data_IF_491217672599
#
_entry.id   IF_491217672599
#
_cell.length_a   1.000
_cell.length_b   1.000
_cell.length_c   1.000
_cell.angle_alpha   90.00
_cell.angle_beta   90.00
_cell.angle_gamma   90.00
#
_symmetry.space_group_name_H-M   'P 1'
#
loop_
_entity.id
_entity.type
_entity.pdbx_description
1 polymer ?
#
# COMPACT_ATOMS: atom_id res chain seq x y z
N UNK A 1 40.72 15.37 -11.13
CA UNK A 1 39.77 14.44 -12.17
C UNK A 1 38.28 15.13 -12.26
N UNK A 2 38.11 15.14 -13.51
CA UNK A 2 37.47 15.79 -14.17
C UNK A 2 35.94 14.98 -13.99
N UNK A 3 34.51 15.50 -13.93
CA UNK A 3 33.35 14.57 -13.72
C UNK A 3 33.17 13.51 -14.74
N UNK A 4 33.71 13.48 -15.72
CA UNK A 4 34.10 12.34 -16.70
C UNK A 4 34.82 11.09 -16.11
N UNK A 5 35.89 11.40 -15.38
CA UNK A 5 37.05 10.18 -15.11
C UNK A 5 35.98 9.26 -14.04
N UNK A 6 35.11 10.57 -13.02
CA UNK A 6 34.46 9.96 -11.92
C UNK A 6 33.18 9.17 -12.49
N UNK A 7 32.53 9.42 -13.15
CA UNK A 7 31.55 8.86 -14.21
C UNK A 7 31.73 7.53 -14.78
N UNK A 8 33.14 7.37 -15.59
CA UNK A 8 33.93 6.36 -15.94
C UNK A 8 34.07 5.54 -14.81
N UNK A 9 34.52 5.66 -13.77
CA UNK A 9 35.13 4.68 -12.44
C UNK A 9 33.45 4.13 -11.92
N UNK A 10 32.75 4.87 -11.90
CA UNK A 10 31.47 4.28 -11.37
C UNK A 10 30.73 3.52 -12.67
N UNK A 11 31.13 3.71 -14.14
CA UNK A 11 30.89 2.91 -14.60
C UNK A 11 31.17 1.50 -14.84
N UNK A 12 32.62 1.44 -14.50
CA UNK A 12 33.55 0.59 -14.62
C UNK A 12 33.09 -0.30 -13.36
N UNK A 13 32.67 0.08 -12.59
CA UNK A 13 32.32 -0.82 -11.03
C UNK A 13 30.76 -1.45 -11.28
N UNK A 14 29.95 -0.02 -11.91
CA UNK A 14 28.87 -1.14 -12.35
C UNK A 14 28.54 -1.84 -13.57
N UNK A 15 29.68 -1.77 -14.44
CA UNK A 15 29.88 -2.72 -15.52
C UNK A 15 30.87 -3.87 -14.99
N UNK A 16 31.66 -3.71 -14.03
CA UNK A 16 32.15 -4.70 -13.26
C UNK A 16 31.78 -5.75 -12.80
N UNK A 17 30.40 -4.92 -11.88
CA UNK A 17 29.74 -5.78 -11.45
C UNK A 17 28.43 -6.83 -12.58
N UNK A 18 27.78 -6.11 -13.59
CA UNK A 18 27.41 -6.53 -13.90
C UNK A 18 28.17 -7.53 -15.43
N UNK A 19 29.41 -7.43 -15.35
CA UNK A 19 30.15 -8.77 -16.01
C UNK A 19 30.92 -9.46 -15.00
N UNK A 20 30.77 -9.20 -13.83
CA UNK A 20 30.78 -10.39 -13.09
C UNK A 20 29.57 -11.38 -12.65
N UNK A 21 28.48 -10.50 -13.29
CA UNK A 21 27.26 -11.38 -12.75
C UNK A 21 27.06 -12.42 -14.08
N UNK A 22 28.12 -11.72 -15.70
CA UNK A 22 28.05 -12.36 -16.83
C UNK A 22 29.16 -13.92 -16.51
N UNK A 23 30.12 -13.34 -16.13
CA UNK A 23 31.32 -14.23 -15.94
C UNK A 23 31.08 -15.24 -14.78
N UNK A 24 29.88 -15.25 -13.99
CA UNK A 24 29.51 -16.44 -13.08
C UNK A 24 28.31 -16.95 -12.36
N UNK A 25 27.32 -17.40 -14.15
CA UNK A 25 26.29 -17.64 -14.24
C UNK A 25 25.62 -18.10 -12.89
N UNK A 26 26.28 -19.26 -12.43
CA UNK A 26 26.42 -20.00 -11.19
C UNK A 26 26.08 -20.12 -10.06
N UNK A 27 26.68 -18.35 -9.65
CA UNK A 27 26.59 -17.75 -8.18
C UNK A 27 24.98 -17.77 -7.54
N UNK A 28 24.21 -18.70 -7.29
CA UNK A 28 23.16 -18.65 -6.22
C UNK A 28 23.57 -18.09 -5.08
N UNK A 29 22.81 -16.95 -4.54
CA UNK A 29 22.86 -16.64 -3.40
C UNK A 29 22.41 -15.24 -3.29
N UNK A 30 21.02 -15.11 -2.70
CA UNK A 30 20.36 -13.64 -1.85
C UNK A 30 20.94 -13.04 -1.35
N UNK A 31 22.61 -13.53 -0.82
CA UNK A 31 23.32 -12.89 -0.09
C UNK A 31 23.91 -11.71 -0.87
N UNK A 32 24.57 -11.49 -2.14
CA UNK A 32 25.08 -10.88 -3.16
C UNK A 32 24.05 -9.35 -3.35
N UNK A 33 22.44 -9.99 -3.88
CA UNK A 33 21.63 -8.81 -3.82
C UNK A 33 21.68 -8.13 -2.72
N UNK A 34 21.34 -9.01 -1.41
CA UNK A 34 21.45 -8.07 -0.38
C UNK A 34 22.49 -7.23 0.03
N UNK A 35 23.97 -7.68 -0.27
CA UNK A 35 25.18 -6.36 0.13
C UNK A 35 24.82 -5.05 -0.93
N UNK A 36 24.65 -5.60 -2.16
CA UNK A 36 24.01 -4.71 -3.03
C UNK A 36 23.51 -3.56 -2.69
N UNK A 37 22.22 -3.88 -2.02
CA UNK A 37 21.26 -2.36 -1.34
C UNK A 37 21.55 -1.94 -0.55
N UNK A 38 22.15 -2.41 0.12
CA UNK A 38 22.97 -1.65 1.73
C UNK A 38 24.00 -0.86 1.53
N UNK A 39 24.72 -1.17 0.23
CA UNK A 39 26.02 -0.06 -0.10
C UNK A 39 25.78 1.04 -1.31
N UNK A 40 24.43 0.99 -2.01
CA UNK A 40 24.54 1.82 -2.85
C UNK A 40 24.05 3.02 -2.49
N UNK A 41 24.52 4.08 -2.55
CA UNK A 41 24.68 5.77 -2.21
C UNK A 41 23.31 5.81 -4.04
N UNK A 42 22.10 5.62 -3.68
CA UNK A 42 20.98 5.67 -4.63
C UNK A 42 21.21 6.55 -5.26
N UNK A 43 21.71 7.98 -4.15
CA UNK A 43 21.55 9.88 -4.80
C UNK A 43 22.06 10.07 -6.26
N UNK A 44 23.09 9.73 -6.12
CA UNK A 44 24.02 9.58 -7.30
C UNK A 44 23.47 9.15 -8.61
N UNK A 45 22.38 7.95 -8.57
CA UNK A 45 21.68 7.73 -10.13
C UNK A 45 20.32 8.59 -10.39
N UNK A 46 20.29 9.06 -9.54
CA UNK A 46 18.55 9.99 -10.21
C UNK A 46 19.22 11.01 -11.18
N UNK A 47 20.34 11.48 -11.18
CA UNK A 47 21.06 12.36 -12.20
C UNK A 47 21.52 11.40 -13.79
N UNK A 48 21.98 10.05 -13.38
CA UNK A 48 22.35 9.58 -14.32
C UNK A 48 21.58 8.47 -15.12
N UNK A 49 20.19 7.78 -14.98
CA UNK A 49 19.49 7.12 -14.86
C UNK A 49 18.91 8.03 -16.66
N UNK A 50 18.54 8.96 -16.70
CA UNK A 50 18.36 9.74 -18.09
C UNK A 50 18.59 9.60 -18.95
N UNK A 51 20.47 9.91 -18.87
CA UNK A 51 20.95 9.36 -20.04
C UNK A 51 21.29 7.73 -20.45
N UNK A 52 21.32 6.61 -19.33
CA UNK A 52 21.52 5.81 -19.77
C UNK A 52 20.17 4.77 -20.82
N UNK A 53 19.17 5.73 -20.03
CA UNK A 53 17.55 5.37 -20.64
C UNK A 53 17.95 5.56 -22.38
N UNK A 54 18.56 6.54 -22.57
CA UNK A 54 18.47 6.93 -24.51
C UNK A 54 19.55 5.83 -25.34
N UNK A 55 20.25 5.23 -24.28
CA UNK A 55 21.30 4.09 -24.93
C UNK A 55 21.03 2.98 -24.82
N UNK A 56 19.93 2.11 -23.95
CA UNK A 56 19.46 0.74 -24.33
C UNK A 56 19.24 0.37 -23.19
N UNK A 57 17.72 0.13 -23.26
CA UNK A 57 16.19 -0.53 -22.45
C UNK A 57 17.22 -1.62 -21.98
N UNK A 58 17.25 -2.45 -22.56
CA UNK A 58 17.62 -4.03 -21.89
C UNK A 58 18.39 -3.75 -20.68
N UNK A 59 20.00 -3.16 -20.57
CA UNK A 59 20.77 -2.47 -19.53
C UNK A 59 20.11 -2.00 -18.27
N UNK A 60 19.15 -1.05 -18.83
CA UNK A 60 18.00 -0.38 -17.81
C UNK A 60 17.69 -1.30 -16.99
N UNK A 61 16.83 -2.14 -17.43
CA UNK A 61 15.88 -3.54 -16.79
C UNK A 61 16.65 -4.17 -16.08
N UNK A 62 17.93 -5.03 -16.90
CA UNK A 62 18.40 -5.89 -15.63
C UNK A 62 19.14 -4.70 -14.32
N UNK A 63 19.26 -3.78 -14.87
CA UNK A 63 20.18 -2.41 -13.46
C UNK A 63 18.92 -2.62 -12.33
N UNK A 64 17.58 -2.13 -12.73
CA UNK A 64 16.23 -2.13 -12.06
C UNK A 64 15.94 -3.32 -11.48
N UNK A 65 15.60 -4.44 -11.97
CA UNK A 65 15.80 -5.87 -11.34
C UNK A 65 16.95 -6.13 -10.44
N UNK A 66 18.00 -5.98 -10.84
CA UNK A 66 19.19 -6.31 -9.98
C UNK A 66 19.05 -5.13 -8.42
N UNK A 67 18.10 -3.70 -8.19
CA UNK A 67 18.21 -2.96 -7.40
C UNK A 67 16.93 -3.34 -6.44
N UNK A 68 16.13 -3.59 -7.42
CA UNK A 68 14.46 -3.87 -6.86
C UNK A 68 13.84 -5.58 -6.64
N UNK A 69 15.24 -6.76 -6.59
CA UNK A 69 14.68 -7.85 -7.32
C UNK A 69 13.36 -8.18 -8.48
N UNK A 70 12.96 -7.05 -9.11
CA UNK A 70 12.12 -7.05 -9.97
C UNK A 70 10.32 -6.57 -9.46
N UNK A 71 10.65 -6.79 -7.92
CA UNK A 71 9.20 -6.61 -7.00
C UNK A 71 8.73 -5.13 -7.34
N UNK A 72 9.65 -4.15 -8.13
CA UNK A 72 9.14 -2.70 -8.20
C UNK A 72 9.96 -2.28 -9.43
N UNK A 73 9.23 -1.37 -10.40
CA UNK A 73 9.40 -1.70 -11.80
C UNK A 73 10.53 -0.41 -11.99
N UNK A 74 10.78 0.59 -11.34
CA UNK A 74 11.70 1.15 -11.09
C UNK A 74 12.84 1.36 -10.80
N UNK A 75 13.55 2.51 -10.39
CA UNK A 75 15.12 2.00 -10.20
C UNK A 75 14.86 3.55 -8.87
N UNK A 76 13.59 4.47 -8.99
CA UNK A 76 13.25 5.29 -7.71
C UNK A 76 12.02 5.18 -7.01
N UNK A 77 12.88 4.00 -5.95
CA UNK A 77 11.94 3.70 -4.81
C UNK A 77 10.83 4.66 -4.28
N UNK A 78 9.73 4.31 -3.88
CA UNK A 78 9.39 5.43 -2.66
C UNK A 78 10.24 5.86 -1.40
N UNK A 79 10.80 5.50 -1.00
CA UNK A 79 12.08 5.77 0.02
C UNK A 79 13.20 4.69 0.14
N UNK A 80 14.27 5.05 0.57
CA UNK A 80 15.37 4.40 0.85
C UNK A 80 15.42 4.05 2.20
N UNK A 81 14.48 3.92 3.13
CA UNK A 81 14.80 3.71 4.64
C UNK A 81 14.67 2.49 4.86
N UNK A 82 16.02 1.16 5.24
CA UNK A 82 16.34 0.48 5.77
C UNK A 82 15.91 -1.08 4.83
N UNK A 83 16.44 -0.70 3.80
CA UNK A 83 15.50 -1.89 2.82
C UNK A 83 15.65 -3.21 2.89
N UNK A 84 14.55 -3.84 2.72
CA UNK A 84 14.69 -5.58 2.75
C UNK A 84 14.15 -6.03 1.59
N UNK A 85 15.13 -7.01 0.76
CA UNK A 85 14.59 -7.55 0.07
C UNK A 85 14.63 -9.34 0.46
N UNK A 86 13.79 -9.46 -0.22
CA UNK A 86 13.22 -10.88 0.06
C UNK A 86 12.86 -11.97 -1.33
N UNK A 87 12.25 -12.90 -0.94
CA UNK A 87 11.95 -13.94 -2.48
C UNK A 87 10.58 -13.57 -2.47
N UNK A 88 10.02 -13.04 -1.73
CA UNK A 88 8.30 -12.77 -1.88
C UNK A 88 8.60 -11.36 -2.42
N UNK A 89 9.08 -10.29 -1.42
CA UNK A 89 8.66 -9.01 -1.61
C UNK A 89 10.46 -7.89 -1.67
N UNK A 90 9.83 -6.67 -2.09
CA UNK A 90 10.80 -5.48 -1.55
C UNK A 90 10.20 -4.77 -0.36
N UNK A 91 10.78 -4.46 0.77
CA UNK A 91 10.25 -3.55 1.52
C UNK A 91 11.19 -2.30 1.75
N UNK A 92 10.57 -1.49 2.36
CA UNK A 92 11.11 -0.51 3.15
C UNK A 92 10.36 -0.75 5.05
N UNK A 93 11.22 -0.36 6.00
CA UNK A 93 11.50 -0.51 7.18
C UNK A 93 11.79 0.78 8.09
N UNK A 94 10.19 1.06 8.94
CA UNK A 94 10.44 1.93 9.78
C UNK A 94 10.89 1.07 11.11
N UNK A 95 12.14 1.88 11.40
CA UNK A 95 12.92 1.22 13.15
C UNK A 95 12.08 1.97 13.77
N UNK A 96 11.45 2.82 13.85
CA UNK A 96 10.86 3.81 14.96
C UNK A 96 9.31 3.16 15.12
N UNK A 97 8.68 2.88 14.17
CA UNK A 97 6.83 2.36 14.40
C UNK A 97 7.16 0.90 14.19
N UNK A 98 8.44 0.49 13.76
CA UNK A 98 8.26 -1.28 14.04
C UNK A 98 7.28 -1.69 12.98
N UNK A 99 7.05 -1.82 11.63
CA UNK A 99 6.03 -2.12 10.99
C UNK A 99 6.70 -1.31 9.54
N UNK A 100 6.89 -1.87 8.11
CA UNK A 100 6.86 -1.45 7.12
C UNK A 100 6.40 0.07 6.77
N UNK A 101 7.05 0.99 6.17
CA UNK A 101 6.66 2.44 5.70
C UNK A 101 6.12 1.73 4.20
N UNK A 102 6.44 0.91 3.22
CA UNK A 102 6.17 0.41 2.12
C UNK A 102 6.35 -1.03 1.67
N UNK A 103 5.66 -1.79 0.97
CA UNK A 103 6.23 -3.22 0.82
C UNK A 103 5.53 -3.12 -0.46
N UNK A 104 6.59 -3.79 -1.36
CA UNK A 104 6.21 -3.57 -2.99
C UNK A 104 6.60 -5.45 -3.28
N UNK A 105 5.39 -5.52 -4.19
CA UNK A 105 5.21 -6.95 -4.56
C UNK A 105 5.56 -7.30 -6.01
N UNK A 106 5.56 -8.14 -7.06
CA UNK A 106 5.28 -8.40 -8.30
C UNK A 106 5.08 -9.61 -8.40
N UNK A 107 3.71 -9.85 -8.72
CA UNK A 107 2.82 -11.27 -8.44
C UNK A 107 2.33 -11.64 -10.13
N UNK A 108 2.02 -12.83 -10.03
CA UNK A 108 1.67 -13.38 -11.51
C UNK A 108 0.78 -14.74 -11.23
N UNK A 109 0.24 -15.72 -12.54
CA UNK A 109 -0.69 -16.30 -12.45
C UNK A 109 0.26 -17.71 -11.76
N UNK A 110 1.56 -18.06 -12.19
CA UNK A 110 2.27 -18.71 -11.44
C UNK A 110 2.68 -19.01 -9.71
N UNK A 111 2.89 -17.16 -9.50
CA UNK A 111 3.61 -16.78 -7.90
C UNK A 111 2.31 -17.17 -7.10
N UNK A 112 0.70 -16.97 -7.64
CA UNK A 112 -0.34 -17.08 -6.72
C UNK A 112 -0.90 -18.80 -6.97
N UNK A 113 -0.54 -19.54 -7.43
CA UNK A 113 -1.35 -20.78 -7.86
C UNK A 113 -0.49 -22.02 -7.50
N UNK A 114 0.83 -21.65 -6.94
CA UNK A 114 1.83 -22.92 -6.35
C UNK A 114 1.19 -23.96 -5.26
N UNK A 115 2.20 -25.36 -4.33
CA UNK A 115 1.91 -25.84 -3.68
C UNK A 115 2.10 -25.11 -2.15
N UNK A 116 2.52 -24.32 -1.99
CA UNK A 116 3.05 -23.78 -0.69
C UNK A 116 1.44 -23.80 0.01
N UNK A 117 2.08 -24.01 1.58
CA UNK A 117 0.76 -24.11 2.45
C UNK A 117 0.71 -22.92 3.54
N UNK A 118 0.41 -22.02 3.41
CA UNK A 118 0.04 -21.03 4.71
C UNK A 118 0.30 -21.41 6.52
N UNK A 119 -0.33 -23.07 6.44
CA UNK A 119 -0.61 -23.34 7.69
C UNK A 119 0.88 -23.91 8.12
N UNK A 120 1.79 -23.97 7.37
CA UNK A 120 3.24 -24.45 7.30
C UNK A 120 4.21 -23.20 7.81
N UNK A 121 3.87 -22.01 7.84
CA UNK A 121 4.17 -20.59 8.15
C UNK A 121 4.17 -20.70 9.34
N UNK A 122 5.25 -19.70 9.97
CA UNK A 122 4.78 -19.16 11.65
C UNK A 122 5.59 -17.67 11.30
N UNK A 123 4.69 -16.45 12.14
CA UNK A 123 5.07 -14.93 12.03
C UNK A 123 5.91 -15.63 13.29
N UNK A 124 7.10 -14.70 12.56
CA UNK A 124 8.61 -14.40 13.20
C UNK A 124 9.13 -13.16 13.12
N UNK A 125 10.53 -12.46 14.02
CA UNK A 125 11.13 -11.52 13.91
C UNK A 125 11.71 -11.42 12.92
N UNK A 126 11.97 -10.26 12.07
CA UNK A 126 12.51 -10.75 10.69
C UNK A 126 13.99 -10.58 11.44
N UNK A 127 14.84 -11.07 10.52
CA UNK A 127 16.60 -11.95 11.40
C UNK A 127 17.42 -10.27 10.80
N UNK A 128 17.00 -9.42 9.55
CA UNK A 128 17.19 -8.25 9.13
C UNK A 128 17.38 -7.07 9.60
N UNK A 129 16.65 -7.31 10.93
CA UNK A 129 16.04 -6.44 11.89
C UNK A 129 16.56 -6.27 13.11
N UNK A 130 17.73 -5.17 13.32
CA UNK A 130 18.03 -5.58 14.59
C UNK A 130 16.75 -5.68 15.59
N UNK A 131 17.22 -6.56 16.79
CA UNK A 131 16.00 -6.68 17.48
C UNK A 131 15.32 -5.73 18.53
N UNK A 132 15.98 -4.29 18.68
CA UNK A 132 15.45 -2.95 19.55
C UNK A 132 14.60 -2.52 18.55
N UNK A 133 14.42 -2.72 17.05
CA UNK A 133 13.70 -2.17 15.97
C UNK A 133 12.93 -3.21 15.48
N UNK A 134 12.98 -4.14 15.98
CA UNK A 134 11.58 -5.53 15.42
C UNK A 134 10.71 -5.57 16.23
N UNK A 135 9.67 -5.61 15.70
CA UNK A 135 8.29 -6.27 16.44
C UNK A 135 8.11 -8.00 16.75
N UNK A 136 7.73 -8.79 17.63
CA UNK A 136 7.60 -9.48 18.41
C UNK A 136 6.29 -9.97 18.30
N UNK A 137 5.62 -11.39 18.38
CA UNK A 137 4.86 -11.93 18.47
C UNK A 137 3.77 -11.66 19.43
N UNK A 138 4.93 -11.37 20.77
CA UNK A 138 4.07 -11.00 21.80
C UNK A 138 3.71 -9.73 22.10
N UNK A 139 3.74 -8.83 21.14
CA UNK A 139 3.45 -7.09 20.32
C UNK A 139 2.25 -7.30 20.13
N UNK A 140 1.65 -8.25 19.56
CA UNK A 140 0.42 -8.49 18.85
C UNK A 140 -0.35 -9.63 19.11
N UNK A 141 -0.20 -10.34 20.11
CA UNK A 141 -1.01 -11.41 20.91
C UNK A 141 -1.80 -10.39 22.47
N UNK A 142 -3.33 -10.89 22.31
CA UNK A 142 -3.93 -9.88 22.66
C UNK A 142 -3.72 -8.41 22.79
N UNK A 143 -3.30 -7.88 22.14
CA UNK A 143 -3.31 -6.38 21.99
C UNK A 143 -4.63 -5.97 21.01
N UNK A 144 -6.01 -7.01 20.90
CA UNK A 144 -6.76 -6.14 19.95
C UNK A 144 -6.58 -6.03 18.48
N UNK A 145 -5.30 -6.23 18.04
CA UNK A 145 -5.10 -6.50 16.79
C UNK A 145 -4.68 -7.53 16.18
N UNK A 146 -5.21 -8.21 14.82
CA UNK A 146 -4.26 -9.19 13.82
C UNK A 146 -3.18 -8.45 13.52
N UNK A 147 -2.29 -9.78 12.66
CA UNK A 147 -1.01 -9.49 11.75
C UNK A 147 -1.46 -9.45 10.69
N UNK A 148 -1.62 -8.01 10.49
CA UNK A 148 -1.84 -7.62 8.65
C UNK A 148 -0.76 -7.94 8.01
N UNK A 149 -0.62 -8.64 6.97
CA UNK A 149 -0.27 -8.45 5.58
C UNK A 149 0.03 -7.62 4.49
N UNK A 150 1.26 -7.00 4.39
CA UNK A 150 1.42 -5.69 3.44
C UNK A 150 1.34 -6.93 1.68
N UNK A 151 2.01 -8.09 1.87
CA UNK A 151 2.13 -8.84 0.45
C UNK A 151 2.11 -9.93 0.85
N UNK A 152 0.57 -10.57 0.31
CA UNK A 152 -0.21 -11.79 1.67
C UNK A 152 0.27 -12.55 1.33
N UNK A 153 0.48 -13.81 1.81
CA UNK A 153 0.88 -15.17 1.98
C UNK A 153 -0.08 -15.79 0.61
N UNK A 154 -0.85 -15.29 -0.23
CA UNK A 154 -1.95 -16.13 -1.10
C UNK A 154 -1.48 -15.39 -2.07
N UNK A 155 0.04 -14.38 -2.35
CA UNK A 155 0.02 -14.17 -3.53
C UNK A 155 1.60 -15.01 -3.81
N UNK A 156 2.40 -15.40 -2.74
CA UNK A 156 3.78 -15.81 -3.05
C UNK A 156 3.28 -17.74 -2.62
N UNK A 157 2.81 -18.35 -3.33
CA UNK A 157 2.47 -19.83 -3.17
C UNK A 157 3.36 -20.46 -4.00
N UNK A 158 4.12 -20.24 -4.98
CA UNK A 158 5.34 -20.67 -5.78
C UNK A 158 6.48 -21.85 -5.02
N UNK A 159 6.77 -20.91 -3.82
CA UNK A 159 8.11 -21.91 -3.05
C UNK A 159 7.60 -21.47 -1.85
N UNK A 160 7.59 -22.67 -0.73
CA UNK A 160 7.57 -22.58 0.51
C UNK A 160 8.19 -21.23 1.55
N UNK A 161 9.36 -20.69 0.50
CA UNK A 161 10.54 -19.47 1.18
C UNK A 161 9.81 -18.38 0.70
N UNK A 162 9.33 -18.57 -0.49
CA UNK A 162 8.59 -17.12 -0.57
C UNK A 162 7.21 -16.93 -0.10
N UNK A 163 6.65 -17.94 0.46
CA UNK A 163 5.12 -17.66 1.44
C UNK A 163 5.99 -17.56 2.58
N UNK A 164 6.70 -17.89 3.39
CA UNK A 164 7.04 -18.11 4.75
C UNK A 164 7.69 -16.29 4.79
N UNK A 165 8.31 -15.86 3.80
CA UNK A 165 8.97 -14.66 4.11
C UNK A 165 7.84 -13.49 4.52
N UNK A 166 6.59 -13.71 3.90
CA UNK A 166 5.45 -12.90 3.65
C UNK A 166 5.09 -12.35 5.45
N UNK A 167 5.62 -13.87 6.35
CA UNK A 167 5.41 -13.78 7.67
C UNK A 167 6.15 -12.96 8.80
N UNK A 168 7.22 -12.68 7.89
CA UNK A 168 8.01 -11.54 8.48
C UNK A 168 7.56 -10.53 9.22
N UNK A 169 7.58 -10.17 11.17
CA UNK A 169 7.02 -9.27 11.35
C UNK A 169 7.45 -7.47 10.94
N UNK A 170 8.71 -7.53 10.66
CA UNK A 170 9.04 -5.86 10.83
C UNK A 170 9.05 -5.47 9.60
N UNK A 171 9.56 -6.67 8.41
CA UNK A 171 9.20 -6.22 6.66
C UNK A 171 8.02 -6.61 6.16
N UNK A 172 6.89 -6.91 7.17
CA UNK A 172 5.49 -7.13 5.90
C UNK A 172 4.51 -6.94 6.64
N UNK A 173 4.20 -6.95 8.37
CA UNK A 173 3.41 -6.99 9.18
C UNK A 173 2.82 -5.59 9.79
N UNK A 174 1.70 -5.52 10.34
CA UNK A 174 1.56 -4.64 10.78
C UNK A 174 0.16 -4.70 11.84
N UNK A 175 -0.67 -3.87 13.02
CA UNK A 175 -1.04 -3.96 13.38
C UNK A 175 -2.39 -3.72 12.60
N UNK A 176 -3.78 -4.61 12.26
CA UNK A 176 -4.82 -4.49 11.75
C UNK A 176 -6.02 -4.68 12.06
N UNK A 177 -7.13 -4.20 11.98
CA UNK A 177 -8.38 -4.34 12.86
C UNK A 177 -8.53 -5.56 11.67
N UNK A 178 -9.12 -6.75 12.76
CA UNK A 178 -9.51 -7.97 11.72
C UNK A 178 -10.69 -8.51 11.27
N UNK A 179 -11.75 -6.97 10.84
CA UNK A 179 -12.72 -7.08 10.18
C UNK A 179 -11.91 -6.62 9.05
N UNK A 180 -11.25 -5.58 9.23
CA UNK A 180 -10.56 -4.94 7.33
C UNK A 180 -9.79 -5.80 7.04
N UNK A 181 -8.87 -6.80 8.00
CA UNK A 181 -7.89 -7.83 7.34
C UNK A 181 -8.39 -9.04 6.83
N UNK A 182 -9.88 -9.15 7.71
CA UNK A 182 -10.70 -10.77 6.85
C UNK A 182 -11.34 -10.09 5.74
N UNK A 183 -11.49 -8.43 5.67
CA UNK A 183 -12.74 -8.26 4.54
C UNK A 183 -12.76 -7.23 3.71
N UNK A 184 -12.52 -5.97 3.56
CA UNK A 184 -12.06 -5.32 2.72
C UNK A 184 -10.61 -5.13 2.35
N UNK A 185 -9.79 -4.80 2.83
CA UNK A 185 -7.74 -5.35 2.56
C UNK A 185 -8.53 -6.79 2.02
N UNK A 186 -8.43 -7.43 1.94
CA UNK A 186 -8.45 -8.91 1.81
C UNK A 186 -9.39 -9.35 0.54
N UNK A 187 -10.17 -8.26 0.23
CA UNK A 187 -11.07 -8.09 -1.34
C UNK A 187 -10.15 -7.41 -2.44
N UNK A 188 -9.58 -6.42 -1.87
CA UNK A 188 -7.90 -6.01 -2.62
C UNK A 188 -7.10 -6.61 -2.72
N UNK A 189 -6.61 -7.97 -1.60
CA UNK A 189 -5.83 -8.59 -2.13
C UNK A 189 -6.11 -9.48 -3.41
N UNK A 190 -7.38 -9.83 -3.02
CA UNK A 190 -8.32 -10.87 -4.39
C UNK A 190 -8.28 -9.98 -5.41
N UNK A 191 -8.25 -8.74 -5.66
CA UNK A 191 -8.45 -7.94 -7.04
C UNK A 191 -6.95 -7.93 -7.62
N UNK A 192 -6.00 -7.41 -6.59
CA UNK A 192 -5.05 -7.95 -7.34
C UNK A 192 -4.48 -9.52 -7.75
N UNK A 193 -4.53 -10.31 -7.00
CA UNK A 193 -4.73 -11.74 -7.91
C UNK A 193 -5.55 -12.08 -8.94
N UNK A 194 -6.73 -11.51 -9.13
CA UNK A 194 -7.31 -11.76 -10.22
C UNK A 194 -6.73 -11.15 -11.33
N UNK A 195 -6.37 -9.94 -11.08
CA UNK A 195 -5.84 -9.42 -12.44
C UNK A 195 -4.38 -10.34 -12.87
N UNK A 196 -4.04 -11.03 -12.47
CA UNK A 196 -2.67 -11.83 -12.97
C UNK A 196 -3.52 -12.80 -14.09
N UNK A 197 -4.88 -13.05 -14.00
CA UNK A 197 -5.66 -14.00 -14.95
C UNK A 197 -5.67 -12.92 -16.45
N UNK A 198 -5.31 -12.04 -16.18
CA UNK A 198 -5.48 -10.96 -17.45
C UNK A 198 -4.42 -10.22 -17.95
N UNK A 199 -3.31 -10.52 -16.83
CA UNK A 199 -1.90 -9.47 -17.20
C UNK A 199 -1.08 -10.50 -16.80
N UNK A 200 0.28 -10.36 -16.94
CA UNK A 200 1.24 -11.53 -16.70
C UNK A 200 2.02 -11.02 -15.76
N UNK A 201 2.49 -9.30 -15.45
CA UNK A 201 2.85 -8.57 -14.45
C UNK A 201 1.67 -7.89 -13.70
N UNK A 202 1.67 -8.11 -12.32
CA UNK A 202 1.10 -7.18 -11.79
C UNK A 202 1.98 -6.82 -10.23
N UNK A 203 2.34 -5.61 -10.51
CA UNK A 203 3.06 -4.48 -9.27
C UNK A 203 2.17 -4.07 -7.81
N UNK A 204 1.89 -4.05 -7.06
CA UNK A 204 1.14 -4.14 -5.89
C UNK A 204 2.24 -3.61 -4.61
N UNK A 205 2.19 -1.94 -4.13
CA UNK A 205 2.87 -1.66 -3.68
C UNK A 205 1.54 -1.06 -2.32
N UNK A 206 2.08 -2.13 -1.01
CA UNK A 206 1.02 -1.41 0.03
C UNK A 206 1.61 -1.28 1.51
N UNK A 207 1.02 -0.33 1.94
CA UNK A 207 1.66 -0.03 3.38
C UNK A 207 0.84 1.15 4.23
N UNK A 208 1.00 1.42 5.70
CA UNK A 208 0.73 2.29 6.62
C UNK A 208 0.09 3.54 5.93
N UNK A 209 -0.56 4.07 6.85
CA UNK A 209 -0.81 6.11 6.71
C UNK A 209 -1.27 6.42 7.79
N UNK A 210 -0.71 7.38 8.22
CA UNK A 210 -1.28 8.22 9.85
C UNK A 210 -1.39 9.26 9.23
N UNK A 211 -3.11 9.52 9.56
CA UNK A 211 -3.75 10.58 9.02
C UNK A 211 -4.69 10.92 10.23
N UNK A 212 -5.57 12.15 10.23
CA UNK A 212 -6.47 12.44 11.47
C UNK A 212 -7.93 11.38 11.29
N UNK A 213 -8.42 10.44 12.50
CA UNK A 213 -8.80 9.43 12.07
C UNK A 213 -10.78 9.67 11.55
N UNK A 214 -11.16 10.88 11.47
CA UNK A 214 -11.82 10.82 10.89
C UNK A 214 -12.29 11.31 9.15
N UNK A 215 -10.57 11.26 8.84
CA UNK A 215 -10.54 11.11 7.18
C UNK A 215 -10.98 9.81 6.61
N UNK A 216 -11.40 9.91 5.15
CA UNK A 216 -12.07 9.09 4.59
C UNK A 216 -11.53 9.11 3.09
N UNK A 217 -11.83 7.84 2.45
CA UNK A 217 -11.50 7.77 0.65
C UNK A 217 -11.62 9.31 0.07
N UNK A 218 -12.59 10.10 0.19
CA UNK A 218 -13.37 11.37 -0.21
C UNK A 218 -12.52 12.67 0.28
N UNK A 219 -11.95 12.23 1.45
CA UNK A 219 -11.11 13.50 2.31
C UNK A 219 -9.90 13.56 1.88
N UNK A 220 -9.15 11.98 1.23
CA UNK A 220 -7.89 11.92 0.36
C UNK A 220 -8.36 12.33 -0.94
N UNK A 221 -9.46 11.92 -1.76
CA UNK A 221 -9.44 12.92 -2.91
C UNK A 221 -9.78 14.06 -3.45
N UNK A 222 -9.78 14.89 -2.12
CA UNK A 222 -9.89 16.79 -1.86
C UNK A 222 -8.93 16.97 -1.64
N UNK A 223 -7.40 16.44 -1.10
CA UNK A 223 -6.16 16.48 -0.94
C UNK A 223 -5.60 16.86 -2.11
N UNK A 224 -5.69 16.00 -2.83
CA UNK A 224 -5.25 15.90 -4.11
C UNK A 224 -5.10 17.65 -5.22
N UNK A 225 -6.36 17.22 -5.18
CA UNK A 225 -7.00 18.80 -5.73
C UNK A 225 -6.70 20.11 -5.32
N UNK A 226 -6.27 19.95 -3.68
CA UNK A 226 -6.21 21.12 -2.92
C UNK A 226 -5.05 21.84 -3.38
N UNK A 227 -4.17 20.96 -3.28
CA UNK A 227 -2.59 21.57 -3.81
C UNK A 227 -2.16 21.89 -5.15
N UNK A 228 -3.39 21.60 -5.97
CA UNK A 228 -3.44 21.89 -7.41
C UNK A 228 -3.79 23.28 -7.32
N UNK A 229 -3.89 23.48 -6.29
CA UNK A 229 -4.74 25.18 -5.97
C UNK A 229 -4.20 25.76 -4.91
N UNK A 230 -2.95 25.31 -4.05
CA UNK A 230 -2.05 26.13 -3.40
C UNK A 230 -0.85 26.91 -4.15
N UNK A 231 -1.30 27.89 -4.36
CA UNK A 231 -0.09 29.08 -5.09
C UNK A 231 0.99 29.09 -3.72
N UNK A 232 1.85 28.95 -4.05
CA UNK A 232 3.31 29.55 -3.60
C UNK A 232 2.75 31.05 -3.35
N UNK A 233 2.70 31.14 -1.64
CA UNK A 233 2.32 32.31 -1.47
C UNK A 233 4.02 33.06 -1.21
N UNK A 234 4.15 34.10 -1.55
CA UNK A 234 5.11 34.90 -1.08
C UNK A 234 5.23 35.12 0.00
N UNK A 235 5.91 35.06 0.82
CA UNK A 235 6.13 34.95 3.05
C UNK A 235 5.76 36.71 2.43
N UNK A 236 4.73 37.51 3.54
CA UNK A 236 4.39 38.95 3.22
C UNK A 236 6.14 39.45 3.49
N UNK A 237 5.57 40.37 2.95
CA UNK A 237 6.86 41.21 2.46
C UNK A 237 7.46 41.88 3.98
N UNK A 238 7.01 41.71 5.15
CA UNK A 238 7.26 42.21 5.97
C UNK A 238 7.26 40.67 7.14
N UNK A 239 7.42 39.99 6.85
CA UNK A 239 7.37 38.15 7.30
C UNK A 239 9.26 38.49 8.29
N UNK A 240 8.83 38.92 9.43
CA UNK A 240 10.04 39.18 10.30
C UNK A 240 10.48 37.77 10.94
N UNK A 241 11.70 37.16 10.75
CA UNK A 241 11.59 35.72 11.28
C UNK A 241 11.09 35.42 12.72
N UNK A 242 10.03 34.38 12.44
CA UNK A 242 9.75 33.99 13.13
C UNK A 242 9.47 34.07 15.00
N UNK A 243 8.53 34.55 15.37
CA UNK A 243 7.40 34.39 16.73
C UNK A 243 5.94 34.90 16.30
N UNK A 244 5.72 34.05 15.36
CA UNK A 244 4.50 33.59 15.29
C UNK A 244 3.17 33.66 15.92
N UNK A 245 3.65 34.08 17.41
CA UNK A 245 2.87 34.03 18.95
C UNK A 245 2.58 35.39 19.38
N UNK A 246 2.30 36.44 18.77
CA UNK A 246 2.30 37.79 19.76
C UNK A 246 1.33 36.95 20.89
N UNK A 247 1.73 37.26 22.09
CA UNK A 247 0.90 36.65 23.24
C UNK A 247 0.16 38.36 23.82
N UNK A 248 -1.17 38.45 23.90
CA UNK A 248 -1.61 39.21 24.14
C UNK A 248 -1.29 40.31 25.81
N UNK A 249 -0.29 39.99 26.08
CA UNK A 249 0.27 40.89 27.40
C UNK A 249 1.61 41.08 26.33
N UNK A 250 1.71 40.90 25.35
CA UNK A 250 3.66 41.33 24.87
C UNK A 250 2.86 43.11 24.19
N UNK A 251 1.49 42.33 23.24
CA UNK A 251 0.94 43.96 22.84
C UNK A 251 0.23 44.56 23.72
N UNK A 252 0.27 44.16 24.77
CA UNK A 252 -0.60 45.51 26.00
C UNK A 252 0.80 45.90 26.74
N UNK A 253 1.49 45.38 26.87
CA UNK A 253 2.97 45.75 27.57
C UNK A 253 3.60 46.59 26.67
N UNK A 254 3.52 46.43 25.31
CA UNK A 254 4.59 47.24 23.98
C UNK A 254 3.46 48.43 24.01
N UNK A 255 2.00 48.22 24.02
CA UNK A 255 1.44 49.86 23.72
C UNK A 255 1.19 50.16 25.31
N UNK A 256 1.57 49.88 26.11
CA UNK A 256 2.37 50.88 27.63
C UNK A 256 3.29 51.55 27.10
N UNK A 257 4.18 50.88 26.56
CA UNK A 257 5.89 51.58 26.28
C UNK A 257 5.87 52.61 25.62
N UNK A 258 4.67 52.08 24.75
CA UNK A 258 4.28 53.73 23.79
C UNK A 258 2.97 54.72 24.09
N UNK A 259 2.51 54.55 24.97
CA UNK A 259 1.42 55.43 25.34
C UNK A 259 -0.16 55.27 24.70
N UNK A 260 0.29 54.49 24.27
CA UNK A 260 -0.91 53.86 22.84
C UNK A 260 -1.79 53.03 23.53
N UNK A 261 -2.52 52.98 24.52
CA UNK A 261 -3.31 51.44 25.36
C UNK A 261 -4.78 51.95 24.84
N UNK A 262 -4.98 53.12 23.79
CA UNK A 262 -6.19 53.79 23.46
C UNK A 262 -6.42 53.06 21.47
N UNK A 263 -5.21 52.86 21.02
CA UNK A 263 -5.05 52.96 19.42
C UNK A 263 -4.71 51.11 19.18
N UNK A 264 -5.39 50.07 20.32
CA UNK A 264 -5.17 48.96 19.84
C UNK A 264 -5.81 48.33 19.11
N UNK A 265 -6.51 48.26 17.65
CA UNK A 265 -7.31 47.75 16.80
C UNK A 265 -7.51 45.92 17.42
N UNK A 266 -9.02 45.83 17.63
CA UNK A 266 -9.46 44.63 18.62
C UNK A 266 -9.00 43.51 17.53
N UNK A 267 -8.62 43.31 16.45
CA UNK A 267 -9.02 42.72 15.13
C UNK A 267 -7.39 41.81 15.04
N UNK A 268 -6.18 42.63 15.84
CA UNK A 268 -4.62 42.37 16.26
C UNK A 268 -5.29 41.45 17.64
N UNK A 269 -5.65 41.66 18.56
CA UNK A 269 -5.71 41.18 19.46
C UNK A 269 -6.12 39.69 19.20
N UNK A 270 -5.25 38.82 18.95
CA UNK A 270 -5.76 37.27 18.67
C UNK A 270 -5.87 36.60 20.11
N UNK A 271 -7.18 36.37 20.26
CA UNK A 271 -7.78 35.47 21.01
C UNK A 271 -7.33 34.07 21.21
N UNK A 272 -6.74 33.96 20.93
CA UNK A 272 -5.85 32.53 20.68
C UNK A 272 -5.35 31.99 22.11
N UNK A 273 -6.91 31.66 22.47
CA UNK A 273 -6.58 30.47 23.57
C UNK A 273 -6.01 28.99 22.30
N UNK A 274 -5.48 28.42 22.63
CA UNK A 274 -5.50 27.04 21.66
C UNK A 274 -6.94 25.89 22.09
N UNK A 275 -8.01 26.49 22.37
CA UNK A 275 -9.04 26.38 22.76
C UNK A 275 -10.18 26.55 21.19
N UNK A 276 -9.57 27.70 20.78
CA UNK A 276 -10.50 28.19 19.44
C UNK A 276 -10.26 27.83 18.42
N UNK A 277 -8.73 27.06 17.80
CA UNK A 277 -8.58 26.89 16.67
C UNK A 277 -8.20 25.32 16.57
N UNK A 278 -9.67 25.61 15.33
CA UNK A 278 -9.76 23.79 14.85
C UNK A 278 -8.34 23.51 14.16
N UNK A 279 -7.64 22.96 15.80
CA UNK A 279 -6.38 21.76 15.26
C UNK A 279 -6.75 19.85 14.49
N UNK A 280 -6.22 20.32 13.25
CA UNK A 280 -5.86 18.43 13.20
C UNK A 280 -5.09 18.14 13.80
N UNK A 281 -5.58 16.88 14.76
CA UNK A 281 -4.47 16.20 15.25
C UNK A 281 -4.40 14.45 14.80
N UNK A 282 -3.48 13.76 14.53
CA UNK A 282 -3.18 12.38 14.27
C UNK A 282 -2.99 11.73 15.51
N UNK A 283 -4.18 11.06 15.61
CA UNK A 283 -3.62 9.87 16.96
C UNK A 283 -3.47 8.93 17.03
N UNK A 284 -2.18 8.09 17.12
CA UNK A 284 -2.41 6.17 16.68
C UNK A 284 -2.35 5.66 17.96
N UNK A 285 -2.91 4.38 18.07
CA UNK A 285 -2.15 3.25 19.44
C UNK A 285 -0.71 2.96 19.07
N UNK A 286 -0.30 2.57 20.09
CA UNK A 286 1.36 1.67 20.04
C UNK A 286 0.42 0.50 20.70
N UNK A 287 0.95 -0.89 20.20
CA UNK A 287 1.34 -2.02 21.18
C UNK A 287 2.50 -2.63 21.58
N UNK A 288 2.13 -3.42 22.45
CA UNK A 288 3.54 -4.32 23.51
C UNK A 288 4.32 -3.13 23.77
N UNK A 289 5.27 -3.72 24.24
CA UNK A 289 6.55 -3.49 25.11
C UNK A 289 7.49 -2.81 23.90
N UNK A 290 7.30 -2.86 22.71
CA UNK A 290 8.26 -2.70 21.64
C UNK A 290 7.62 -1.40 20.95
N UNK A 291 6.91 -0.78 21.60
CA UNK A 291 5.89 0.34 21.27
C UNK A 291 5.50 0.19 19.84
N UNK A 292 4.88 -0.64 18.98
CA UNK A 292 4.67 -1.15 17.24
C UNK A 292 3.67 -0.07 17.11
N UNK A 293 3.73 0.60 16.27
CA UNK A 293 2.21 1.52 15.86
C UNK A 293 1.49 1.05 15.28
N UNK A 294 0.07 1.69 15.32
CA UNK A 294 -1.12 0.80 14.85
C UNK A 294 -1.44 2.13 13.99
N UNK A 295 -1.58 1.75 12.99
CA UNK A 295 -2.06 2.87 11.25
C UNK A 295 -3.02 2.87 11.34
N UNK A 296 -3.32 4.54 11.36
CA UNK A 296 -4.73 4.86 11.24
C UNK A 296 -5.62 4.02 9.63
N UNK A 297 -5.11 3.95 8.86
CA UNK A 297 -5.42 3.79 7.50
C UNK A 297 -4.09 2.68 6.65
N UNK A 298 -4.64 2.13 6.09
CA UNK A 298 -3.55 1.35 5.32
C UNK A 298 -4.19 1.80 3.31
N UNK A 299 -2.62 2.21 2.90
CA UNK A 299 -2.97 2.11 1.43
C UNK A 299 -2.45 0.97 0.20
N UNK A 300 -3.06 0.94 -0.74
CA UNK A 300 -2.58 0.05 -1.90
C UNK A 300 -2.62 0.69 -3.02
N UNK A 301 -1.52 0.41 -3.72
CA UNK A 301 -1.60 0.74 -5.07
C UNK A 301 -1.80 -0.38 -6.19
N UNK A 302 -1.77 -0.54 -7.26
CA UNK A 302 -2.04 -2.02 -8.41
C UNK A 302 -1.24 -1.24 -9.54
N UNK A 303 -0.60 -1.90 -10.13
CA UNK A 303 -0.25 -1.46 -11.42
C UNK A 303 -0.31 -3.00 -12.42
N UNK A 304 -1.14 -3.48 -12.88
CA UNK A 304 -0.96 -4.13 -14.13
C UNK A 304 -0.76 -3.91 -15.14
N UNK A 305 0.52 -4.59 -16.32
CA UNK A 305 0.75 -4.79 -17.62
C UNK A 305 1.35 -5.91 -17.91
N UNK A 306 1.61 -5.87 -19.39
CA UNK A 306 1.28 -6.86 -20.18
C UNK A 306 0.42 -7.63 -20.61
N UNK A 307 -0.72 -7.45 -21.01
CA UNK A 307 -1.92 -7.78 -21.17
C UNK A 307 -1.70 -8.99 -21.50
N UNK A 308 -2.36 -9.85 -21.46
CA UNK A 308 -2.53 -11.01 -21.81
C UNK A 308 -3.42 -11.42 -23.36
N UNK A 309 -3.27 -12.04 -24.14
CA UNK A 309 -3.64 -12.53 -25.50
C UNK A 309 -5.22 -13.20 -24.81
N UNK A 310 -6.06 -12.72 -24.27
CA UNK A 310 -7.34 -13.81 -23.91
C UNK A 310 -8.38 -13.80 -25.68
N UNK A 311 -8.89 -15.00 -25.91
CA UNK A 311 -9.83 -14.51 -27.19
C UNK A 311 -10.75 -13.40 -26.57
N UNK A 312 -10.81 -12.51 -27.85
CA UNK A 312 -12.25 -11.65 -27.69
C UNK A 312 -12.45 -11.11 -26.39
N UNK A 313 -11.25 -10.76 -26.14
CA UNK A 313 -11.03 -9.67 -24.73
C UNK A 313 -10.41 -8.16 -25.10
N UNK A 314 -10.72 -6.93 -25.39
CA UNK A 314 -9.65 -5.85 -25.66
C UNK A 314 -9.46 -5.18 -24.03
N UNK A 315 -8.60 -5.98 -23.58
CA UNK A 315 -7.86 -5.32 -22.42
C UNK A 315 -7.05 -4.40 -22.61
N UNK A 316 -7.31 -3.12 -21.44
CA UNK A 316 -6.34 -2.24 -21.38
C UNK A 316 -5.05 -2.34 -21.23
N UNK A 317 -3.68 -1.73 -21.92
CA UNK A 317 -2.22 -2.12 -22.09
C UNK A 317 -2.13 -2.17 -20.85
N UNK A 318 -2.72 -1.17 -19.61
CA UNK A 318 -2.14 -0.95 -18.35
C UNK A 318 -3.87 -1.02 -17.14
N UNK A 319 -3.78 -1.40 -16.56
CA UNK A 319 -4.63 -1.39 -14.68
C UNK A 319 -4.33 -0.78 -13.86
N UNK A 320 -4.83 0.63 -13.75
CA UNK A 320 -3.69 0.94 -12.54
C UNK A 320 -5.16 1.76 -11.65
N UNK A 321 -4.77 1.10 -9.91
CA UNK A 321 -5.64 1.90 -8.72
C UNK A 321 -4.61 1.97 -7.75
N UNK A 322 -5.16 2.97 -6.89
CA UNK A 322 -4.31 2.97 -5.90
C UNK A 322 -5.77 3.37 -4.44
N UNK A 323 -5.55 2.79 -3.78
CA UNK A 323 -6.69 2.72 -2.56
C UNK A 323 -6.50 3.46 -1.54
N UNK A 324 -6.85 3.43 -0.53
CA UNK A 324 -6.46 4.06 0.89
C UNK A 324 -8.33 3.60 1.89
N UNK A 325 -8.16 2.80 2.71
CA UNK A 325 -9.00 2.23 3.43
C UNK A 325 -8.70 2.65 4.88
N UNK A 326 -9.48 2.73 6.00
CA UNK A 326 -9.09 3.10 7.64
C UNK A 326 -9.10 1.42 8.16
N UNK A 327 -7.69 1.55 8.72
CA UNK A 327 -7.81 0.29 9.87
C UNK A 327 -8.78 0.47 11.10
N UNK A 328 -10.06 0.18 10.52
CA UNK A 328 -11.06 -0.14 11.50
C UNK A 328 -12.32 -1.03 10.88
N UNK A 329 -13.33 -1.09 11.74
CA UNK A 329 -14.50 -2.00 11.37
C UNK A 329 -15.11 -0.86 10.35
N UNK A 330 -15.69 -0.98 9.46
CA UNK A 330 -16.72 -0.34 8.43
C UNK A 330 -18.40 -0.27 8.74
N UNK A 331 -19.22 0.44 9.21
CA UNK A 331 -20.12 0.52 9.21
C UNK A 331 -21.20 -0.05 8.39
N UNK A 332 -21.01 0.27 7.08
CA UNK A 332 -21.59 0.17 6.12
C UNK A 332 -21.02 -0.75 4.66
N UNK A 333 -21.26 -1.53 3.79
CA UNK A 333 -20.51 -1.94 2.49
C UNK A 333 -20.43 -0.78 1.56
N UNK A 334 -18.89 -0.58 1.63
CA UNK A 334 -18.31 -0.25 0.41
C UNK A 334 -17.70 -0.84 -0.55
N UNK A 335 -18.19 -0.38 -2.10
CA UNK A 335 -17.72 -1.04 -3.42
C UNK A 335 -16.12 -0.39 -3.26
N UNK A 336 -15.39 -1.23 -3.98
CA UNK A 336 -14.03 -0.82 -3.96
C UNK A 336 -13.51 0.31 -4.71
N UNK A 337 -14.38 0.40 -5.45
CA UNK A 337 -14.43 1.93 -6.12
C UNK A 337 -14.54 2.86 -5.46
N UNK A 338 -15.08 2.80 -4.40
CA UNK A 338 -15.24 4.18 -3.18
C UNK A 338 -14.10 4.26 -2.39
N UNK A 339 -12.70 3.59 -2.39
CA UNK A 339 -11.53 3.20 -1.55
C UNK A 339 -10.73 4.03 -2.76
N UNK A 340 -10.91 4.19 -3.98
CA UNK A 340 -10.19 4.87 -4.68
C UNK A 340 -9.76 6.09 -4.66
N UNK A 341 -8.56 6.40 -4.77
CA UNK A 341 -7.74 7.99 -4.29
C UNK A 341 -6.64 7.88 -5.65
N UNK A 342 -6.69 9.81 -5.92
CA UNK A 342 -4.95 9.48 -6.61
C UNK A 342 -4.20 9.00 -6.16
N UNK A 343 -3.29 8.62 -7.11
CA UNK A 343 -1.93 8.62 -6.26
C UNK A 343 -1.00 9.49 -5.33
N UNK A 344 -1.39 11.04 -5.69
CA UNK A 344 -0.94 11.85 -5.35
C UNK A 344 -1.17 12.27 -4.13
N UNK A 345 -2.43 11.54 -3.64
CA UNK A 345 -3.01 11.85 -2.29
C UNK A 345 -2.73 10.99 -0.89
N UNK A 346 -2.18 9.77 -2.09
CA UNK A 346 -1.18 9.17 -0.86
C UNK A 346 0.45 9.82 -0.47
N UNK A 347 0.74 10.06 -1.54
CA UNK A 347 2.22 10.85 -1.53
C UNK A 347 2.21 11.74 -0.71
N UNK A 348 1.27 12.66 -0.67
CA UNK A 348 0.85 13.69 0.58
C UNK A 348 0.83 13.28 1.82
N UNK A 349 -0.09 12.26 1.84
CA UNK A 349 -0.40 11.80 3.35
C UNK A 349 0.71 10.89 3.73
N UNK A 350 1.84 10.03 2.88
CA UNK A 350 2.78 9.04 3.83
C UNK A 350 4.51 10.21 3.46
N UNK A 351 4.41 10.88 2.86
CA UNK A 351 5.22 11.42 2.11
C UNK A 351 6.50 10.37 1.56
N UNK A 352 5.88 9.72 0.89
CA UNK A 352 6.54 8.60 0.15
C UNK A 352 6.12 9.19 -1.52
N UNK A 353 7.61 8.77 -2.18
CA UNK A 353 7.86 9.25 -3.36
C UNK A 353 7.26 7.87 -4.67
N UNK A 354 6.36 8.25 -5.18
CA UNK A 354 5.51 6.61 -6.35
C UNK A 354 5.64 7.60 -7.51
N UNK A 355 6.83 8.40 -8.28
CA UNK A 355 6.54 8.91 -9.32
C UNK A 355 7.15 8.30 -10.24
N UNK A 356 7.98 7.24 -9.65
CA UNK A 356 8.94 6.07 -10.03
C UNK A 356 7.72 4.82 -10.63
N UNK A 357 6.82 4.86 -10.32
CA UNK A 357 5.58 4.18 -10.78
C UNK A 357 5.25 4.47 -11.84
N UNK A 358 4.83 5.69 -11.75
CA UNK A 358 4.09 6.36 -12.52
C UNK A 358 4.81 6.66 -13.77
N UNK A 359 5.90 7.27 -13.70
CA UNK A 359 6.88 7.44 -15.28
C UNK A 359 6.65 6.36 -15.25
N UNK A 360 7.16 4.93 -14.79
CA UNK A 360 7.29 3.46 -15.71
C UNK A 360 5.73 3.09 -16.34
N UNK A 361 4.51 3.28 -15.93
CA UNK A 361 3.41 3.47 -16.47
C UNK A 361 3.15 4.08 -17.51
N UNK A 362 3.87 5.25 -17.96
CA UNK A 362 3.62 6.61 -18.92
C UNK A 362 4.91 5.46 -19.80
N UNK A 363 5.68 5.53 -19.26
CA UNK A 363 6.67 4.90 -20.46
C UNK A 363 6.45 3.49 -20.94
N UNK A 364 5.45 3.24 -20.54
CA UNK A 364 5.00 1.46 -20.72
C UNK A 364 4.04 1.65 -22.02
N UNK A 365 3.18 2.97 -21.55
CA UNK A 365 2.24 3.44 -22.70
C UNK A 365 2.76 4.09 -24.08
N UNK A 366 4.02 4.63 -23.85
CA UNK A 366 4.42 5.48 -24.78
C UNK A 366 4.95 4.10 -26.10
N UNK A 367 5.50 3.13 -25.03
CA UNK A 367 6.22 1.99 -26.09
C UNK A 367 4.82 0.96 -26.78
N UNK A 368 3.82 1.17 -26.26
CA UNK A 368 2.86 -0.08 -26.52
C UNK A 368 1.41 0.64 -27.11
N UNK A 369 1.30 1.93 -26.98
CA UNK A 369 0.08 2.40 -27.75
C UNK A 369 0.60 3.47 -29.01
N UNK A 370 -0.54 2.89 -29.77
CA UNK A 370 -0.07 3.75 -31.29
C UNK A 370 0.21 5.50 -31.11
N UNK A 371 0.84 6.02 -32.26
CA UNK A 371 1.71 7.38 -31.80
C UNK A 371 0.00 8.54 -31.51
N UNK A 372 -0.96 7.73 -32.04
CA UNK A 372 -2.31 9.01 -32.52
C UNK A 372 -2.48 8.99 -30.92
N UNK A 373 -2.93 7.36 -30.61
CA UNK A 373 -3.68 7.21 -29.16
C UNK A 373 -3.15 7.85 -27.94
N UNK A 374 -1.61 7.23 -28.30
CA UNK A 374 -0.41 8.35 -27.06
C UNK A 374 -0.62 9.70 -27.45
N UNK A 375 -0.57 10.77 -28.44
CA UNK A 375 -0.99 11.88 -28.21
C UNK A 375 -1.81 12.15 -27.81
N UNK A 376 -3.39 11.56 -28.07
CA UNK A 376 -4.71 12.12 -27.12
C UNK A 376 -4.40 11.61 -25.72
N UNK A 377 -3.55 10.83 -25.14
CA UNK A 377 -3.66 10.57 -24.02
C UNK A 377 -2.92 11.87 -23.45
N UNK A 378 -1.78 12.57 -24.22
CA UNK A 378 -1.04 13.77 -23.71
C UNK A 378 -2.17 14.94 -23.51
N UNK A 379 -2.72 14.63 -24.38
CA UNK A 379 -3.53 16.10 -24.50
C UNK A 379 -4.84 15.92 -23.35
N UNK A 380 -5.45 14.77 -23.07
CA UNK A 380 -6.37 14.65 -22.09
C UNK A 380 -5.35 14.83 -20.29
N UNK A 381 -4.18 15.33 -20.08
CA UNK A 381 -3.56 15.64 -19.30
C UNK A 381 -3.15 13.90 -18.73
N UNK A 382 -1.73 13.94 -18.91
CA UNK A 382 -0.80 13.07 -18.32
C UNK A 382 -0.81 12.48 -17.20
N UNK A 383 -1.45 13.20 -15.79
CA UNK A 383 -1.68 13.02 -14.80
C UNK A 383 -2.82 12.20 -14.52
N UNK A 384 -3.87 11.87 -15.38
CA UNK A 384 -4.91 11.35 -14.94
C UNK A 384 -4.60 10.02 -15.78
N UNK A 385 -3.76 9.52 -16.15
CA UNK A 385 -3.25 8.05 -16.97
C UNK A 385 -3.95 7.30 -15.52
N UNK A 386 -4.05 6.89 -14.52
CA UNK A 386 -4.49 6.71 -13.34
C UNK A 386 -6.08 6.07 -13.72
N UNK A 387 -7.00 7.60 -13.82
CA UNK A 387 -8.37 7.11 -14.53
C UNK A 387 -8.48 6.81 -15.68
N UNK A 388 -7.85 7.06 -16.73
CA UNK A 388 -8.18 6.64 -17.93
C UNK A 388 -7.89 5.05 -18.08
N UNK A 389 -6.95 4.23 -17.80
CA UNK A 389 -6.77 3.16 -16.83
C UNK A 389 -6.90 2.84 -16.14
N UNK A 390 -7.88 3.03 -15.18
CA UNK A 390 -8.37 2.71 -13.69
C UNK A 390 -8.62 1.10 -14.05
N UNK A 391 -8.22 0.82 -12.99
CA UNK A 391 -8.19 -0.74 -12.55
C UNK A 391 -10.13 -1.22 -12.55
N UNK A 392 -10.60 -0.02 -12.38
CA UNK A 392 -12.36 -0.92 -12.41
C UNK A 392 -12.81 -0.97 -13.79
N UNK A 393 -11.85 -0.70 -15.16
CA UNK A 393 -12.41 -0.58 -16.22
C UNK A 393 -12.08 -1.80 -16.93
N UNK A 394 -11.15 -3.20 -16.08
CA UNK A 394 -11.01 -4.11 -16.45
C UNK A 394 -12.48 -5.39 -16.06
N UNK A 395 -12.83 -5.98 -16.88
CA UNK A 395 -13.95 -6.62 -16.70
C UNK A 395 -13.23 -8.11 -16.55
N UNK A 396 -14.57 -8.98 -15.51
CA UNK A 396 -14.04 -10.28 -15.38
C UNK A 396 -15.53 -10.86 -16.34
N UNK A 397 -14.72 -11.34 -17.41
CA UNK A 397 -15.53 -12.36 -18.19
C UNK A 397 -15.37 -13.64 -17.59
N UNK A 398 -14.96 -14.59 -17.05
CA UNK A 398 -14.79 -15.41 -16.35
C UNK A 398 -15.72 -16.12 -15.18
N UNK A 399 -16.10 -14.83 -14.22
CA UNK A 399 -17.11 -14.88 -13.44
C UNK A 399 -18.71 -14.87 -13.82
N UNK A 400 -19.36 -14.21 -14.84
CA UNK A 400 -20.49 -13.66 -15.23
C UNK A 400 -20.65 -14.20 -16.25
N UNK A 401 -19.95 -15.23 -17.31
CA UNK A 401 -20.53 -15.90 -18.72
C UNK A 401 -20.72 -14.27 -19.22
N UNK A 402 -21.52 -14.33 -20.77
CA UNK A 402 -21.53 -13.55 -21.61
C UNK A 402 -21.52 -11.90 -20.58
N UNK A 403 -21.87 -11.58 -19.71
CA UNK A 403 -22.16 -10.26 -19.42
C UNK A 403 -21.29 -9.84 -18.06
N UNK A 404 -19.67 -9.39 -19.12
CA UNK A 404 -19.22 -8.71 -18.33
C UNK A 404 -19.23 -8.00 -17.24
N UNK A 405 -19.23 -8.38 -16.15
CA UNK A 405 -19.06 -6.66 -14.79
C UNK A 405 -17.79 -6.11 -14.70
N UNK A 406 -17.97 -4.67 -14.52
CA UNK A 406 -16.07 -4.34 -13.70
C UNK A 406 -15.77 -5.52 -12.52
N UNK A 407 -14.11 -5.58 -12.55
CA UNK A 407 -13.93 -6.20 -11.54
C UNK A 407 -13.92 -5.38 -9.85
N UNK A 408 -14.06 -4.09 -10.47
CA UNK A 408 -14.84 -3.18 -8.63
C UNK A 408 -15.91 -3.57 -8.72
N UNK A 409 -17.05 -3.85 -9.52
CA UNK A 409 -18.11 -3.99 -8.96
C UNK A 409 -18.71 -5.61 -8.41
N UNK A 410 -18.60 -5.25 -6.88
CA UNK A 410 -18.27 -6.53 -6.33
C UNK A 410 -19.47 -7.21 -5.47
N UNK A 411 -20.16 -8.08 -6.36
CA UNK A 411 -21.03 -9.08 -5.94
C UNK A 411 -20.02 -10.30 -4.98
N UNK A 412 -18.49 -10.18 -5.30
CA UNK A 412 -18.14 -10.90 -4.21
C UNK A 412 -18.19 -10.55 -2.70
N UNK A 413 -18.16 -9.32 -2.38
CA UNK A 413 -18.35 -8.40 -1.24
C UNK A 413 -19.24 -9.33 -0.19
N UNK A 414 -20.40 -9.36 -0.59
CA UNK A 414 -21.35 -9.61 0.46
C UNK A 414 -20.93 -11.51 0.61
N UNK A 415 -20.23 -11.92 0.06
CA UNK A 415 -19.69 -13.55 0.55
C UNK A 415 -18.22 -13.16 1.34
N UNK A 416 -17.48 -12.44 0.79
CA UNK A 416 -16.55 -12.13 1.73
C UNK A 416 -16.72 -11.19 2.98
N UNK A 417 -17.81 -10.47 3.14
CA UNK A 417 -18.05 -9.93 3.98
C UNK A 417 -18.44 -11.34 5.33
N UNK A 418 -19.02 -11.81 4.92
CA UNK A 418 -19.49 -12.98 5.46
C UNK A 418 -19.32 -13.79 5.96
N UNK A 419 -17.69 -14.17 5.56
CA UNK A 419 -16.76 -14.87 6.11
C UNK A 419 -16.42 -14.02 7.40
N UNK A 420 -16.29 -13.26 7.98
CA UNK A 420 -16.07 -12.78 9.09
C UNK A 420 -16.87 -13.12 10.23
N UNK A 421 -18.18 -13.84 9.66
CA UNK A 421 -18.46 -14.98 10.91
C UNK A 421 -18.42 -16.79 10.64
N UNK A 422 -17.31 -16.72 9.55
CA UNK A 422 -16.95 -18.29 10.12
C UNK A 422 -15.89 -18.23 10.81
N UNK A 423 -15.27 -17.55 11.23
CA UNK A 423 -14.37 -17.30 12.84
C UNK A 423 -14.92 -17.52 13.86
N UNK A 424 -16.08 -16.47 14.07
CA UNK A 424 -17.01 -16.85 15.08
C UNK A 424 -17.92 -18.44 15.51
N UNK A 425 -18.52 -18.71 14.11
CA UNK A 425 -19.19 -20.14 14.02
C UNK A 425 -17.63 -21.12 14.23
N UNK A 426 -16.96 -20.99 14.30
CA UNK A 426 -15.48 -21.94 14.54
C UNK A 426 -15.12 -21.91 16.14
N UNK A 427 -15.40 -20.86 16.16
CA UNK A 427 -14.82 -20.21 17.97
C UNK A 427 -16.33 -20.55 18.94
N UNK A 428 -17.41 -20.40 18.40
CA UNK A 428 -18.20 -20.71 19.47
C UNK A 428 -18.10 -21.78 20.39
N UNK A 429 -18.20 -22.03 21.56
CA UNK A 429 -18.45 -23.32 22.36
C UNK A 429 -19.33 -23.77 22.84
N UNK A 430 -20.28 -22.69 22.94
CA UNK A 430 -21.70 -23.11 23.26
C UNK A 430 -22.81 -23.18 21.91
N UNK A 431 -23.91 -23.96 22.61
CA UNK A 431 -25.45 -23.79 21.60
C UNK A 431 -25.57 -22.64 21.29
N UNK A 432 -25.64 -21.79 22.72
CA UNK A 432 -26.47 -20.54 22.59
C UNK A 432 -25.70 -19.30 21.50
N UNK A 433 -23.99 -19.51 22.40
CA UNK A 433 -22.74 -18.32 21.14
C UNK A 433 -23.40 -18.63 19.49
N UNK A 434 -23.42 -19.86 18.80
CA UNK A 434 -23.65 -20.21 17.58
C UNK A 434 -25.04 -20.25 17.61
N UNK A 435 -26.15 -20.23 17.92
CA UNK A 435 -27.46 -19.66 17.68
C UNK A 435 -26.99 -18.24 17.48
N UNK A 436 -26.45 -17.25 18.63
CA UNK A 436 -26.78 -15.58 18.18
C UNK A 436 -25.63 -15.37 17.26
N UNK A 437 -24.89 -15.90 16.78
CA UNK A 437 -23.77 -15.91 15.63
C UNK A 437 -24.82 -16.49 14.42
N UNK A 438 -25.26 -17.11 14.95
CA UNK A 438 -26.44 -17.58 13.16
C UNK A 438 -27.59 -16.94 12.70
N UNK A 439 -28.32 -16.55 14.10
CA UNK A 439 -29.49 -15.27 14.15
C UNK A 439 -28.76 -14.61 13.30
N UNK A 440 -27.63 -13.60 14.03
CA UNK A 440 -26.89 -12.41 13.21
C UNK A 440 -26.81 -12.64 11.69
N UNK A 441 -26.18 -13.54 11.18
CA UNK A 441 -25.83 -14.18 9.81
C UNK A 441 -27.51 -13.96 9.52
N UNK A 442 -28.78 -14.92 9.39
CA UNK A 442 -29.57 -14.95 8.91
C UNK A 442 -30.45 -13.71 8.49
N UNK A 443 -30.37 -12.51 9.75
CA UNK A 443 -30.99 -11.27 9.61
C UNK A 443 -30.48 -10.71 8.73
N UNK A 444 -29.11 -10.68 8.37
CA UNK A 444 -28.52 -10.11 7.17
C UNK A 444 -28.53 -10.69 6.09
N UNK A 445 -28.77 -11.54 5.71
CA UNK A 445 -29.15 -12.72 4.42
C UNK A 445 -28.01 -13.41 4.33
N UNK A 446 -27.24 -13.45 4.93
CA UNK A 446 -25.57 -14.10 4.56
C UNK A 446 -25.84 -15.50 4.67
N UNK A 447 -26.67 -16.28 5.20
CA UNK A 447 -26.88 -17.45 5.03
C UNK A 447 -27.26 -18.39 3.49
N UNK A 448 -28.36 -17.44 2.71
CA UNK A 448 -28.65 -17.58 1.43
C UNK A 448 -27.45 -17.18 0.57
N UNK A 449 -26.71 -16.79 0.50
CA UNK A 449 -26.31 -16.25 -0.55
C UNK A 449 -24.56 -17.23 -0.27
N UNK A 450 -23.99 -17.40 0.83
CA UNK A 450 -22.81 -18.38 1.20
C UNK A 450 -23.09 -19.87 1.42
N UNK A 451 -22.73 -20.68 1.11
CA UNK A 451 -22.69 -21.86 0.48
C UNK A 451 -21.38 -22.42 2.08
N UNK A 452 -20.56 -21.85 2.17
CA UNK A 452 -19.49 -22.16 2.60
C UNK A 452 -19.99 -22.17 4.48
N UNK A 453 -20.55 -21.16 4.43
CA UNK A 453 -20.88 -20.32 6.07
C UNK A 453 -21.73 -21.42 6.31
N UNK A 454 -22.88 -22.16 5.77
CA UNK A 454 -23.76 -22.94 5.77
C UNK A 454 -23.12 -24.32 6.44
N UNK A 455 -22.15 -24.74 5.41
CA UNK A 455 -21.67 -26.08 5.66
C UNK A 455 -20.71 -25.92 7.07
N UNK A 456 -19.93 -24.61 7.25
CA UNK A 456 -18.65 -24.74 8.41
C UNK A 456 -20.11 -24.71 9.71
N UNK A 457 -21.52 -23.85 9.64
CA UNK A 457 -22.51 -23.91 10.48
C UNK A 457 -23.11 -25.57 10.61
N UNK A 458 -23.35 -26.50 9.50
CA UNK A 458 -23.48 -27.66 10.21
C UNK A 458 -22.47 -28.62 10.74
N UNK A 459 -21.48 -28.55 10.26
CA UNK A 459 -19.87 -28.70 10.98
C UNK A 459 -19.53 -28.77 12.28
N UNK A 460 -20.09 -27.07 12.75
CA UNK A 460 -19.94 -26.62 13.97
C UNK A 460 -21.28 -27.57 14.72
N UNK A 461 -22.45 -27.32 14.09
CA UNK A 461 -23.85 -28.00 15.01
C UNK A 461 -23.53 -29.31 15.04
N UNK A 462 -22.85 -29.82 14.65
CA UNK A 462 -22.31 -31.67 14.72
C UNK A 462 -20.99 -31.71 15.87
N UNK A 463 -20.43 -30.74 15.84
CA UNK A 463 -19.31 -30.96 16.40
C UNK A 463 -19.77 -30.52 17.90
N UNK A 464 -21.10 -29.89 18.09
CA UNK A 464 -21.79 -29.44 19.38
C UNK A 464 -22.52 -30.74 19.96
N UNK A 465 -22.71 -31.28 19.24
CA UNK A 465 -23.99 -32.38 19.36
C UNK A 465 -25.09 -31.59 19.71
N UNK A 466 -25.29 -30.76 18.71
CA UNK A 466 -26.67 -30.13 17.88
C UNK A 466 -27.08 -30.36 16.77
N UNK A 467 -28.33 -30.71 16.51
CA UNK A 467 -29.41 -30.87 15.50
C UNK A 467 -29.09 -29.83 14.57
N UNK A 468 -28.76 -29.87 13.32
CA UNK A 468 -28.41 -28.29 12.36
C UNK A 468 -29.80 -28.30 11.58
N UNK A 469 -29.90 -27.37 11.19
CA UNK A 469 -30.92 -26.48 10.59
C UNK A 469 -30.92 -27.39 9.50
N UNK A 470 -32.27 -27.47 8.51
CA UNK A 470 -31.91 -28.08 6.89
C UNK A 470 -31.88 -26.57 5.57
N UNK A 471 -31.43 -26.85 5.22
CA UNK A 471 -30.60 -25.71 3.81
C UNK A 471 -31.12 -26.28 2.52
#
# INVERSE_FOLDING_TARGET
MTMRSTANLMLGVAMGTALGYMLYPNIEGNNLKHNFIKNMNVQSINIKGFWLRKLNHFYFDKFTNSVTGGFYPSAKLPSMNNLILRESYLSSVSFKDKIPNWVAEKISEKSCSGKANRNDCIFQVDPEVPLIWSAENKDYVASGYSRGHMASAGQHKETATAQSDTFYLSGNILPQDLSNNGGDWYRLELISRELTKYYQDVYVVSGPLFAPSYMRSQHFKDLAKNLENIKKEDPPKDALGQICVVHKKDVLDKARELGDEKEIDPKFIVTSDLNDTSIDSVTYQVIGDKLVSVPTHLFKIILAVHPKKIQDNDLPPIAFGSFVMNNKPEDKRYLIQDYMVPLKSIEIATGLDFSGLKEFAIDYLKTNLSRRDFKKLLNENIDQVENIYSICNVKDTLKHGKDAQSICIDEDSKRVWSWRYLGYIKLSNTKQELEDVWSTIKKRGYDKENFFLRKEYVNKCKSLGIEPEEF
#
